data_IF_839245230211
#
_entry.id   IF_839245230211
#
_cell.length_a   1.000
_cell.length_b   1.000
_cell.length_c   1.000
_cell.angle_alpha   90.00
_cell.angle_beta   90.00
_cell.angle_gamma   90.00
#
_symmetry.space_group_name_H-M   'P 1'
#
loop_
_entity.id
_entity.type
_entity.pdbx_description
1 polymer ?
#
# COMPACT_ATOMS: atom_id res chain seq x y z
N UNK A 1 -39.04 -79.51 22.48
CA UNK A 1 -39.13 -78.18 22.00
C UNK A 1 -38.08 -77.42 22.44
N UNK A 2 -37.16 -77.83 23.42
CA UNK A 2 -35.81 -76.93 23.65
C UNK A 2 -34.71 -77.11 22.70
N UNK A 3 -34.65 -77.66 21.01
CA UNK A 3 -33.34 -77.41 20.02
C UNK A 3 -33.93 -76.42 19.05
N UNK A 4 -35.20 -76.25 18.81
CA UNK A 4 -35.72 -75.42 17.86
C UNK A 4 -35.20 -73.63 18.07
N UNK A 5 -35.64 -73.72 19.41
CA UNK A 5 -35.08 -71.93 20.00
C UNK A 5 -33.40 -71.85 20.33
N UNK A 6 -32.99 -72.33 20.34
CA UNK A 6 -31.47 -72.50 20.19
C UNK A 6 -31.15 -72.22 18.72
N UNK A 7 -31.10 -73.19 17.84
CA UNK A 7 -31.41 -72.72 16.00
C UNK A 7 -31.30 -71.47 15.60
N UNK A 8 -32.48 -71.07 15.67
CA UNK A 8 -33.05 -69.64 15.46
C UNK A 8 -32.37 -68.57 16.34
N UNK A 9 -32.33 -68.48 17.58
CA UNK A 9 -31.50 -68.02 18.31
C UNK A 9 -29.97 -67.78 17.98
N UNK A 10 -29.28 -68.87 17.33
CA UNK A 10 -28.27 -68.34 17.04
C UNK A 10 -28.23 -68.08 15.17
N UNK A 11 -29.05 -68.13 14.64
CA UNK A 11 -28.82 -67.83 13.24
C UNK A 11 -29.56 -66.15 13.15
N UNK A 12 -30.61 -66.00 14.41
CA UNK A 12 -30.68 -64.76 14.83
C UNK A 12 -29.17 -63.91 15.15
N UNK A 13 -28.65 -64.53 16.10
CA UNK A 13 -26.80 -63.84 16.59
C UNK A 13 -26.43 -63.53 15.35
N UNK A 14 -26.12 -64.36 14.32
CA UNK A 14 -25.05 -65.10 13.35
C UNK A 14 -25.55 -63.13 11.85
N UNK A 15 -26.82 -63.30 11.66
CA UNK A 15 -27.43 -62.32 11.16
C UNK A 15 -27.40 -60.92 11.81
N UNK A 16 -27.07 -60.71 12.81
CA UNK A 16 -27.05 -59.46 13.80
C UNK A 16 -25.36 -59.47 13.86
N UNK A 17 -24.90 -60.34 13.91
CA UNK A 17 -23.45 -59.66 13.71
C UNK A 17 -22.86 -59.75 11.94
N UNK A 18 -23.55 -60.04 11.29
CA UNK A 18 -23.19 -60.08 9.66
C UNK A 18 -24.08 -58.44 9.21
N UNK A 19 -24.75 -57.73 9.73
CA UNK A 19 -25.36 -56.56 9.07
C UNK A 19 -24.52 -55.68 10.57
N UNK A 20 -24.49 -56.02 11.77
CA UNK A 20 -23.29 -54.90 12.12
C UNK A 20 -22.03 -54.78 11.81
N UNK A 21 -21.21 -55.83 11.09
CA UNK A 21 -20.30 -56.05 10.22
C UNK A 21 -19.82 -55.17 9.02
N UNK A 22 -21.31 -55.46 8.25
CA UNK A 22 -21.92 -55.30 7.14
C UNK A 22 -21.93 -53.23 7.69
N UNK A 23 -22.59 -52.90 8.24
CA UNK A 23 -22.86 -51.53 8.69
C UNK A 23 -21.32 -51.07 9.74
N UNK A 24 -20.44 -51.52 9.72
CA UNK A 24 -19.19 -51.12 10.80
C UNK A 24 -18.24 -51.03 9.30
N UNK A 25 -18.16 -52.01 8.23
CA UNK A 25 -17.42 -52.13 7.12
C UNK A 25 -17.73 -50.81 6.25
N UNK A 26 -19.09 -50.49 5.78
CA UNK A 26 -19.88 -49.34 4.65
C UNK A 26 -19.80 -48.15 5.49
N UNK A 27 -19.95 -47.84 7.13
CA UNK A 27 -18.89 -46.53 7.61
C UNK A 27 -17.50 -46.45 7.22
N UNK A 28 -17.07 -47.44 7.74
CA UNK A 28 -15.22 -47.22 7.63
C UNK A 28 -15.17 -46.98 6.07
N UNK A 29 -15.81 -47.37 4.82
CA UNK A 29 -15.56 -47.23 3.56
C UNK A 29 -15.82 -45.94 2.95
N UNK A 30 -16.99 -45.05 3.87
CA UNK A 30 -17.44 -43.68 3.28
C UNK A 30 -16.72 -42.91 3.98
N UNK A 31 -16.11 -43.06 5.26
CA UNK A 31 -15.03 -42.68 5.57
C UNK A 31 -13.67 -41.95 5.00
N UNK A 32 -13.34 -42.97 4.61
CA UNK A 32 -11.79 -43.29 3.88
C UNK A 32 -12.52 -42.75 2.26
N UNK A 33 -13.67 -42.35 1.76
CA UNK A 33 -13.37 -42.07 0.18
C UNK A 33 -13.29 -40.75 0.13
N UNK A 34 -12.78 -40.77 -0.78
CA UNK A 34 -12.00 -39.59 -1.55
C UNK A 34 -13.43 -38.67 -2.03
N UNK A 35 -12.83 -37.18 -1.97
CA UNK A 35 -13.76 -36.48 -2.43
C UNK A 35 -13.67 -35.86 -3.96
N UNK A 36 -14.19 -35.61 -4.67
CA UNK A 36 -14.51 -35.33 -6.31
C UNK A 36 -13.39 -33.88 -6.59
N UNK A 37 -12.84 -33.77 -4.81
CA UNK A 37 -12.42 -32.07 -5.52
C UNK A 37 -10.98 -32.41 -5.84
N UNK A 38 -10.79 -31.64 -6.79
CA UNK A 38 -9.09 -32.01 -7.74
C UNK A 38 -8.15 -31.29 -6.72
N UNK A 39 -8.60 -29.96 -6.52
CA UNK A 39 -7.89 -28.45 -6.13
C UNK A 39 -8.06 -28.81 -4.81
N UNK A 40 -6.50 -28.24 -3.82
CA UNK A 40 -6.59 -27.84 -2.62
C UNK A 40 -6.89 -26.67 -1.84
N UNK A 41 -8.29 -26.95 -0.89
CA UNK A 41 -9.25 -25.60 -0.90
C UNK A 41 -9.13 -25.05 0.65
N UNK A 42 -9.36 -23.93 0.56
CA UNK A 42 -9.37 -23.52 1.93
C UNK A 42 -10.13 -23.19 2.66
N UNK A 43 -11.08 -23.58 4.01
CA UNK A 43 -12.11 -23.53 4.38
C UNK A 43 -12.00 -23.01 6.14
N UNK A 44 -12.69 -21.83 6.21
CA UNK A 44 -13.20 -20.77 7.22
C UNK A 44 -14.28 -21.65 8.20
N UNK A 45 -13.59 -22.20 9.76
CA UNK A 45 -14.61 -22.72 10.64
C UNK A 45 -14.75 -21.55 11.57
N UNK A 46 -16.18 -21.05 11.80
CA UNK A 46 -16.15 -19.84 12.73
C UNK A 46 -16.28 -20.15 14.03
N UNK A 47 -15.86 -18.80 14.71
CA UNK A 47 -15.95 -19.09 16.02
C UNK A 47 -17.38 -19.26 16.66
N UNK A 48 -17.07 -20.63 17.75
CA UNK A 48 -19.07 -21.11 17.92
C UNK A 48 -19.62 -21.85 16.99
N UNK A 49 -18.85 -21.97 15.74
CA UNK A 49 -19.43 -22.92 14.64
C UNK A 49 -19.71 -24.73 15.43
N UNK A 50 -21.22 -25.08 15.19
CA UNK A 50 -21.12 -26.46 15.66
C UNK A 50 -20.99 -27.49 14.72
N UNK A 51 -20.30 -28.98 15.03
CA UNK A 51 -20.36 -29.63 14.05
C UNK A 51 -21.41 -29.45 13.33
N UNK A 52 -22.81 -29.59 13.30
CA UNK A 52 -23.51 -29.60 11.99
C UNK A 52 -23.96 -28.75 11.40
N UNK A 53 -23.41 -27.18 11.38
CA UNK A 53 -23.29 -26.23 10.70
C UNK A 53 -21.60 -26.67 10.02
N UNK A 54 -20.87 -26.58 10.66
CA UNK A 54 -19.56 -27.46 10.02
C UNK A 54 -19.77 -28.31 8.89
N UNK A 55 -20.09 -29.60 9.09
CA UNK A 55 -20.35 -30.48 8.17
C UNK A 55 -21.25 -29.87 6.90
N UNK A 56 -22.30 -29.28 7.17
CA UNK A 56 -23.20 -28.53 6.28
C UNK A 56 -22.19 -27.86 5.35
N UNK A 57 -21.33 -27.00 5.86
CA UNK A 57 -20.82 -26.05 5.05
C UNK A 57 -19.66 -27.24 3.96
N UNK A 58 -19.54 -27.57 4.88
CA UNK A 58 -18.21 -28.89 4.31
C UNK A 58 -19.16 -29.46 2.75
N UNK A 59 -19.97 -30.06 3.11
CA UNK A 59 -20.66 -30.54 2.21
C UNK A 59 -21.33 -29.71 0.90
N UNK A 60 -21.71 -28.51 1.11
CA UNK A 60 -22.08 -27.47 0.03
C UNK A 60 -20.75 -27.13 -0.49
N UNK A 61 -19.75 -26.98 0.14
CA UNK A 61 -18.55 -27.10 -1.05
C UNK A 61 -17.73 -28.31 -0.97
N UNK A 62 -18.50 -29.42 -1.83
CA UNK A 62 -18.68 -30.51 -2.06
C UNK A 62 -17.42 -31.48 -1.30
N UNK A 63 -16.71 -30.97 -0.13
CA UNK A 63 -15.67 -31.61 0.46
C UNK A 63 -16.19 -32.73 1.43
N UNK A 64 -17.07 -33.11 1.33
CA UNK A 64 -17.95 -34.19 2.07
C UNK A 64 -18.91 -34.88 1.01
N UNK A 65 -18.91 -36.26 1.06
CA UNK A 65 -19.37 -37.27 0.41
C UNK A 65 -20.93 -37.58 1.36
N UNK A 66 -20.87 -37.74 3.09
CA UNK A 66 -21.67 -37.85 3.58
C UNK A 66 -21.59 -37.05 4.83
N UNK A 67 -22.91 -35.93 5.07
CA UNK A 67 -23.22 -35.20 6.36
C UNK A 67 -22.96 -36.27 7.56
N UNK A 68 -23.70 -37.30 7.49
CA UNK A 68 -23.93 -38.08 8.96
C UNK A 68 -22.46 -39.20 8.60
N UNK A 69 -21.62 -39.38 8.09
CA UNK A 69 -21.01 -40.73 8.43
C UNK A 69 -19.66 -39.60 9.02
N UNK A 70 -19.45 -37.88 8.30
CA UNK A 70 -18.70 -36.88 9.11
C UNK A 70 -18.86 -37.28 10.80
N UNK A 71 -19.97 -37.09 11.03
CA UNK A 71 -20.70 -36.13 12.20
C UNK A 71 -20.77 -37.38 13.20
N UNK A 72 -21.02 -38.82 12.58
CA UNK A 72 -20.58 -39.72 13.19
C UNK A 72 -19.06 -40.15 13.79
N UNK A 73 -18.04 -40.37 12.64
CA UNK A 73 -16.56 -40.09 12.82
C UNK A 73 -16.80 -39.62 14.47
N UNK A 74 -16.87 -37.40 13.93
CA UNK A 74 -16.54 -36.98 15.19
C UNK A 74 -16.95 -37.16 16.21
N UNK A 75 -18.38 -37.77 16.60
CA UNK A 75 -18.70 -38.02 17.87
C UNK A 75 -17.87 -39.51 18.77
N UNK A 76 -18.02 -40.65 17.40
CA UNK A 76 -17.32 -41.83 18.00
C UNK A 76 -15.51 -42.08 17.76
N UNK A 77 -14.81 -40.61 17.85
CA UNK A 77 -13.67 -40.33 17.89
C UNK A 77 -13.56 -39.61 19.50
N UNK A 78 -14.33 -39.37 20.02
CA UNK A 78 -14.97 -38.48 21.24
C UNK A 78 -14.26 -37.36 21.08
N UNK A 79 -13.87 -36.54 19.95
CA UNK A 79 -13.24 -35.45 19.21
C UNK A 79 -14.04 -34.51 18.84
N UNK A 80 -15.38 -34.40 19.03
CA UNK A 80 -16.31 -33.61 18.51
C UNK A 80 -16.40 -32.01 19.57
N UNK A 81 -15.75 -31.65 21.18
CA UNK A 81 -15.45 -30.67 21.29
C UNK A 81 -14.16 -30.27 20.77
N UNK A 82 -13.15 -30.96 20.08
CA UNK A 82 -11.51 -30.52 19.64
C UNK A 82 -11.90 -29.84 18.38
N UNK A 83 -13.11 -30.05 17.90
CA UNK A 83 -13.20 -29.07 16.10
C UNK A 83 -12.20 -27.66 16.78
N UNK A 84 -11.65 -27.22 16.29
CA UNK A 84 -11.30 -25.59 16.71
C UNK A 84 -11.29 -24.41 15.09
N UNK A 85 -11.92 -23.56 15.67
CA UNK A 85 -12.22 -22.63 14.98
C UNK A 85 -10.76 -22.04 13.99
N UNK A 86 -10.70 -21.55 12.76
CA UNK A 86 -9.83 -20.96 11.93
C UNK A 86 -10.12 -21.71 10.27
N UNK A 87 -9.31 -20.76 9.66
CA UNK A 87 -8.85 -21.34 7.94
C UNK A 87 -8.01 -22.65 8.10
N UNK A 88 -8.60 -23.54 7.57
CA UNK A 88 -7.86 -24.89 6.89
C UNK A 88 -7.69 -24.83 5.43
N UNK A 89 -6.88 -25.41 5.36
CA UNK A 89 -5.61 -26.57 3.87
C UNK A 89 -6.59 -27.39 3.48
N UNK A 90 -7.80 -27.68 3.32
CA UNK A 90 -8.06 -28.95 2.72
C UNK A 90 -7.33 -29.58 1.24
N UNK A 91 -6.76 -30.87 1.30
CA UNK A 91 -5.88 -31.27 -0.03
C UNK A 91 -6.70 -31.66 -0.59
N UNK A 92 -6.20 -31.93 -2.00
CA UNK A 92 -7.58 -32.30 -3.13
C UNK A 92 -7.49 -33.68 -2.80
N UNK A 93 -9.04 -34.19 -3.26
CA UNK A 93 -9.11 -35.62 -2.67
C UNK A 93 -9.36 -36.07 -1.24
N UNK A 94 -9.55 -35.30 -0.12
CA UNK A 94 -9.17 -35.34 1.18
C UNK A 94 -10.65 -35.99 1.35
N UNK A 95 -10.68 -37.53 2.46
CA UNK A 95 -11.37 -37.88 2.98
C UNK A 95 -12.31 -37.07 4.36
N UNK A 96 -13.47 -37.75 4.07
CA UNK A 96 -14.03 -37.14 5.40
C UNK A 96 -13.36 -37.12 6.38
N UNK A 97 -12.25 -38.38 6.79
CA UNK A 97 -11.54 -38.73 8.20
C UNK A 97 -10.23 -37.81 8.23
N UNK A 98 -9.73 -37.34 6.63
CA UNK A 98 -8.37 -36.45 6.82
C UNK A 98 -8.94 -34.95 7.18
N UNK A 99 -10.48 -34.62 6.47
CA UNK A 99 -10.30 -33.30 6.80
C UNK A 99 -11.05 -33.42 8.71
N UNK A 100 -11.25 -34.20 9.06
CA UNK A 100 -11.80 -34.48 10.46
C UNK A 100 -10.46 -34.16 11.38
N UNK A 101 -9.52 -35.45 10.81
CA UNK A 101 -8.02 -34.71 11.48
C UNK A 101 -7.68 -33.81 11.30
N UNK A 102 -7.55 -33.19 9.96
CA UNK A 102 -7.00 -31.70 10.00
C UNK A 102 -7.72 -30.32 11.02
N UNK A 103 -9.10 -30.42 11.10
CA UNK A 103 -9.55 -29.73 12.12
C UNK A 103 -9.82 -30.35 13.26
N UNK A 104 -9.57 -31.22 13.67
CA UNK A 104 -8.95 -32.20 15.20
C UNK A 104 -7.62 -31.09 15.51
N UNK A 105 -6.73 -31.30 14.48
CA UNK A 105 -5.25 -30.93 14.66
C UNK A 105 -5.16 -29.40 15.31
N UNK A 106 -6.25 -28.63 14.49
CA UNK A 106 -5.37 -27.39 15.13
C UNK A 106 -4.66 -26.58 14.07
N UNK A 107 -4.16 -27.16 12.94
CA UNK A 107 -2.86 -26.81 12.20
C UNK A 107 -3.78 -25.57 11.04
N UNK A 108 -4.33 -24.01 11.47
CA UNK A 108 -4.90 -23.18 10.77
C UNK A 108 -3.75 -22.82 9.56
N UNK A 109 -3.90 -22.31 8.21
CA UNK A 109 -3.45 -21.41 7.29
C UNK A 109 -2.69 -20.28 8.74
N UNK A 110 -1.82 -19.87 8.53
CA UNK A 110 -0.79 -18.68 8.51
C UNK A 110 -1.03 -17.79 7.83
N UNK A 111 -1.65 -16.54 8.74
CA UNK A 111 -1.31 -15.01 8.18
C UNK A 111 -0.37 -13.86 8.29
N UNK A 112 0.05 -13.06 8.40
CA UNK A 112 0.98 -12.25 8.38
C UNK A 112 0.53 -11.13 8.14
N UNK A 113 0.76 -9.92 9.01
CA UNK A 113 0.45 -8.24 9.10
C UNK A 113 1.47 -7.57 9.26
N UNK A 114 2.36 -7.05 8.36
CA UNK A 114 3.81 -6.56 8.33
C UNK A 114 3.28 -5.12 9.02
N UNK A 115 3.83 -4.84 9.75
CA UNK A 115 3.76 -2.93 10.58
C UNK A 115 5.38 -2.63 10.08
N UNK A 116 5.21 -1.30 9.39
CA UNK A 116 6.54 -0.93 8.81
C UNK A 116 7.41 -0.07 9.88
N UNK A 117 8.76 -0.08 10.12
CA UNK A 117 9.48 0.91 10.80
C UNK A 117 8.98 2.20 10.58
N UNK A 118 8.88 3.40 11.43
CA UNK A 118 9.01 4.84 11.67
C UNK A 118 7.55 5.03 11.73
N UNK A 119 6.60 4.53 11.71
CA UNK A 119 5.02 4.35 11.65
C UNK A 119 4.63 5.17 13.07
N UNK A 120 3.66 5.55 13.30
CA UNK A 120 3.05 6.18 14.45
C UNK A 120 2.35 5.51 14.81
N UNK A 121 1.81 5.15 15.97
CA UNK A 121 0.52 4.20 17.00
C UNK A 121 -0.93 4.35 16.25
N UNK A 122 -1.31 5.68 15.47
CA UNK A 122 -2.35 5.74 14.46
C UNK A 122 -1.94 5.23 13.37
N UNK A 123 -0.93 5.61 12.73
CA UNK A 123 -1.02 4.39 11.38
C UNK A 123 -0.86 3.08 11.50
N UNK A 124 -0.38 2.58 12.69
CA UNK A 124 -0.35 0.77 12.76
C UNK A 124 -1.65 0.64 13.62
N UNK A 125 -3.01 1.34 13.87
CA UNK A 125 -3.96 1.19 14.12
C UNK A 125 -4.54 0.99 12.86
N UNK A 126 -4.33 2.18 11.60
CA UNK A 126 -5.42 1.91 10.63
C UNK A 126 -5.06 0.89 9.96
N UNK A 127 -3.41 0.35 9.77
CA UNK A 127 -3.08 -0.74 8.74
C UNK A 127 -3.35 -2.23 9.83
N UNK A 128 -3.76 -2.33 11.56
CA UNK A 128 -4.70 -3.11 11.92
C UNK A 128 -6.25 -3.46 11.90
N UNK A 129 -6.70 -2.01 11.40
CA UNK A 129 -7.98 -1.71 11.19
C UNK A 129 -8.26 -2.32 9.58
N UNK A 130 -7.21 -2.26 9.05
CA UNK A 130 -7.51 -2.42 7.02
C UNK A 130 -7.41 -4.11 7.10
N UNK A 131 -6.66 -4.76 7.66
CA UNK A 131 -5.76 -6.14 8.02
C UNK A 131 -7.15 -7.24 7.49
N UNK A 132 -7.39 -7.84 6.53
CA UNK A 132 -8.02 -8.35 6.05
C UNK A 132 -7.81 -9.78 7.45
N UNK A 133 -8.97 -10.53 7.56
CA UNK A 133 -8.75 -11.42 8.92
C UNK A 133 -8.94 -11.28 10.16
N UNK A 134 -8.23 -10.53 10.79
CA UNK A 134 -8.36 -10.05 12.02
C UNK A 134 -9.70 -9.13 12.29
N UNK A 135 -9.48 -9.70 13.58
CA UNK A 135 -11.19 -9.05 14.00
C UNK A 135 -11.10 -8.37 15.37
N UNK A 136 -12.72 -8.16 15.65
CA UNK A 136 -13.00 -7.34 17.04
C UNK A 136 -11.98 -5.41 17.13
N UNK A 137 -12.36 -5.09 17.99
CA UNK A 137 -12.08 -3.89 18.23
C UNK A 137 -10.95 -4.10 18.88
N UNK A 138 -10.19 -2.53 18.32
CA UNK A 138 -8.72 -2.24 18.84
C UNK A 138 -8.54 -1.18 20.44
N UNK A 139 -7.63 -2.04 21.35
CA UNK A 139 -7.52 -1.74 22.76
C UNK A 139 -7.56 0.20 22.40
N UNK A 140 -7.57 0.78 23.75
CA UNK A 140 -6.93 2.00 23.87
C UNK A 140 -5.58 2.64 23.06
N UNK A 141 -5.47 3.34 21.86
CA UNK A 141 -4.02 3.40 21.33
C UNK A 141 -2.98 3.39 22.63
N UNK A 142 -2.20 3.02 22.77
CA UNK A 142 -0.92 3.41 23.32
C UNK A 142 -0.21 4.19 22.23
N UNK A 143 0.49 5.20 23.16
CA UNK A 143 1.70 5.97 23.05
C UNK A 143 3.25 5.37 21.89
N UNK A 144 3.18 6.69 21.04
CA UNK A 144 4.70 5.99 19.79
C UNK A 144 5.63 5.68 20.87
N UNK A 145 6.26 4.56 19.94
CA UNK A 145 7.59 4.48 20.65
C UNK A 145 7.65 2.98 21.87
N UNK A 146 5.68 2.73 22.02
CA UNK A 146 5.48 1.20 22.70
C UNK A 146 5.40 -0.06 21.83
N UNK A 147 4.91 0.10 20.48
CA UNK A 147 4.59 -1.07 19.59
C UNK A 147 5.59 -1.09 18.86
N UNK A 148 6.04 -2.20 18.77
CA UNK A 148 7.53 -3.42 18.24
C UNK A 148 7.06 -3.48 16.57
N UNK A 149 7.48 -2.74 15.97
CA UNK A 149 7.22 -3.20 14.69
C UNK A 149 7.99 -4.04 13.63
N UNK A 150 6.86 -5.13 13.33
CA UNK A 150 7.62 -6.29 13.01
C UNK A 150 6.43 -7.46 12.37
N UNK A 151 6.81 -8.32 11.31
CA UNK A 151 6.06 -8.96 10.66
C UNK A 151 5.13 -9.75 11.81
N UNK A 152 3.52 -10.15 11.96
CA UNK A 152 3.09 -10.70 13.22
C UNK A 152 2.39 -11.73 12.31
N UNK A 153 2.67 -12.81 12.79
CA UNK A 153 1.51 -14.25 12.48
C UNK A 153 0.66 -14.18 13.24
N UNK A 154 -0.68 -14.49 12.31
CA UNK A 154 -2.04 -14.58 12.79
C UNK A 154 -3.15 -15.75 12.41
N UNK A 155 -3.94 -15.71 13.11
CA UNK A 155 -5.07 -17.04 12.29
C UNK A 155 -6.07 -16.11 11.89
N UNK A 156 -7.05 -16.86 10.72
CA UNK A 156 -8.12 -15.86 10.28
C UNK A 156 -8.99 -15.83 11.87
N UNK A 157 -9.88 -14.48 12.10
CA UNK A 157 -10.95 -14.55 13.14
C UNK A 157 -9.86 -14.22 14.42
N UNK A 158 -8.73 -13.71 13.95
CA UNK A 158 -7.66 -13.36 15.35
C UNK A 158 -7.91 -12.59 15.65
N UNK A 159 -8.43 -11.80 16.96
CA UNK A 159 -9.01 -10.36 17.68
C UNK A 159 -7.11 -9.58 17.48
N UNK A 160 -7.76 -8.16 17.02
CA UNK A 160 -6.86 -6.92 16.79
C UNK A 160 -6.02 -6.77 18.12
N UNK A 161 -6.69 -6.67 19.04
CA UNK A 161 -6.19 -6.50 20.37
C UNK A 161 -4.94 -7.80 20.85
N UNK A 162 -4.77 -9.52 20.70
CA UNK A 162 -3.80 -9.64 20.41
C UNK A 162 -2.36 -9.15 19.92
N UNK A 163 -2.57 -8.77 18.84
CA UNK A 163 -1.72 -8.72 17.73
C UNK A 163 -0.90 -6.91 18.79
N UNK A 164 -1.86 -6.32 19.28
CA UNK A 164 -1.04 -5.02 20.22
C UNK A 164 -0.75 -5.76 21.32
N UNK A 165 -1.37 -6.11 22.04
CA UNK A 165 -0.41 -7.05 22.92
C UNK A 165 0.61 -7.67 22.98
N UNK A 166 0.80 -8.16 21.64
CA UNK A 166 2.57 -8.84 21.18
C UNK A 166 3.42 -7.89 20.65
N UNK A 167 2.68 -7.00 20.02
CA UNK A 167 3.27 -5.44 19.78
C UNK A 167 3.74 -4.74 21.15
N UNK A 168 3.30 -4.80 22.13
CA UNK A 168 3.42 -3.95 23.27
C UNK A 168 5.02 -4.63 24.18
N UNK A 169 4.40 -6.39 24.12
CA UNK A 169 5.51 -7.29 24.86
C UNK A 169 6.94 -7.46 24.32
N UNK A 170 6.80 -7.36 23.12
CA UNK A 170 8.02 -7.79 21.93
C UNK A 170 8.71 -6.15 22.24
N UNK A 171 8.06 -4.85 21.94
CA UNK A 171 8.73 -3.51 22.45
C UNK A 171 9.64 -3.74 23.72
N UNK A 172 8.77 -4.17 24.93
CA UNK A 172 9.31 -4.16 26.61
C UNK A 172 10.32 -5.03 25.95
N UNK A 173 10.48 -6.39 25.89
CA UNK A 173 11.42 -7.46 25.87
C UNK A 173 12.43 -6.72 25.03
N UNK A 174 12.13 -5.86 23.72
CA UNK A 174 13.39 -5.34 23.22
C UNK A 174 13.98 -4.62 23.84
N UNK A 175 13.55 -4.06 24.36
CA UNK A 175 14.29 -2.92 25.13
C UNK A 175 15.01 -2.97 26.25
N UNK A 176 14.36 -4.15 27.26
CA UNK A 176 14.78 -4.68 28.22
C UNK A 176 16.01 -5.32 28.15
N UNK A 177 16.21 -5.88 26.50
CA UNK A 177 17.50 -6.72 26.46
C UNK A 177 18.90 -6.66 26.00
N UNK A 178 18.46 -4.97 25.16
CA UNK A 178 19.18 -4.04 24.73
C UNK A 178 19.76 -3.49 25.91
N UNK A 179 18.93 -2.72 27.17
CA UNK A 179 19.32 -1.56 27.88
C UNK A 179 20.48 -2.28 28.71
N UNK A 180 20.94 -3.35 29.05
CA UNK A 180 22.22 -3.25 30.34
C UNK A 180 23.50 -3.64 29.03
N UNK A 181 22.98 -3.43 28.16
CA UNK A 181 24.56 -3.44 26.86
C UNK A 181 24.42 -1.83 26.23
N UNK A 182 24.05 -0.90 26.94
CA UNK A 182 24.47 0.59 26.60
C UNK A 182 25.82 1.02 26.98
N UNK A 183 26.25 1.53 26.85
CA UNK A 183 27.03 2.49 26.99
C UNK A 183 26.95 3.63 28.39
N UNK A 184 27.51 4.13 28.62
CA UNK A 184 27.71 3.92 30.09
C UNK A 184 27.41 5.45 30.21
N UNK A 185 27.90 6.42 29.61
CA UNK A 185 28.01 8.08 29.42
C UNK A 185 26.91 8.61 28.26
N UNK A 186 26.00 7.74 28.27
CA UNK A 186 24.72 8.45 27.79
C UNK A 186 24.38 9.59 28.69
N UNK A 187 23.57 10.93 27.66
CA UNK A 187 22.86 11.93 27.77
C UNK A 187 21.65 12.24 28.43
N UNK A 188 21.27 10.63 28.88
CA UNK A 188 20.26 10.26 29.17
C UNK A 188 19.79 8.95 30.17
N UNK A 189 19.29 9.05 30.86
CA UNK A 189 19.37 7.85 31.61
C UNK A 189 17.73 7.29 32.05
N UNK A 190 17.21 7.39 31.24
CA UNK A 190 15.45 6.11 31.33
C UNK A 190 15.55 5.65 29.56
N UNK A 191 14.56 4.55 29.69
CA UNK A 191 14.50 3.98 28.58
C UNK A 191 13.44 4.70 27.52
N UNK A 192 12.67 5.59 27.93
CA UNK A 192 11.76 6.11 27.28
C UNK A 192 12.74 7.26 26.51
N UNK A 193 13.68 7.52 27.77
CA UNK A 193 14.56 9.46 26.76
C UNK A 193 15.38 8.51 25.33
N UNK A 194 16.02 7.69 25.69
CA UNK A 194 16.02 6.59 24.38
C UNK A 194 15.39 6.22 23.53
N UNK A 195 14.04 5.15 23.68
CA UNK A 195 13.28 5.51 22.78
C UNK A 195 12.72 6.57 21.94
N UNK A 196 12.60 8.17 22.61
CA UNK A 196 12.61 9.51 21.80
C UNK A 196 13.59 9.41 21.05
N UNK A 197 14.70 9.34 21.54
CA UNK A 197 15.92 9.19 20.26
C UNK A 197 15.91 8.13 19.02
N UNK A 198 15.81 6.92 19.57
CA UNK A 198 15.29 6.13 18.79
C UNK A 198 14.55 6.44 17.37
N UNK A 199 13.31 7.49 18.14
CA UNK A 199 12.15 7.19 17.12
C UNK A 199 12.68 8.44 16.21
N UNK A 200 13.61 9.22 16.64
CA UNK A 200 14.25 10.60 15.55
C UNK A 200 15.12 9.75 14.72
N UNK A 201 16.16 9.02 15.24
CA UNK A 201 17.20 7.85 13.90
C UNK A 201 16.04 6.97 13.05
N UNK A 202 15.17 6.97 13.78
CA UNK A 202 14.75 6.02 12.65
C UNK A 202 13.96 6.81 11.20
N UNK A 203 13.48 8.53 11.95
CA UNK A 203 13.18 8.95 10.69
C UNK A 203 13.91 10.00 9.87
N UNK A 204 15.62 9.82 10.49
CA UNK A 204 16.55 10.47 9.80
C UNK A 204 16.83 9.32 8.73
N UNK A 205 17.41 8.12 8.55
CA UNK A 205 17.81 7.48 7.70
C UNK A 205 17.54 6.62 7.03
N UNK A 206 17.14 5.63 5.78
CA UNK A 206 16.72 4.50 5.76
C UNK A 206 18.65 3.88 5.44
N UNK A 207 19.66 4.47 5.51
CA UNK A 207 20.68 3.69 6.00
C UNK A 207 21.40 3.10 6.42
N UNK A 208 21.22 1.93 6.67
CA UNK A 208 21.48 0.71 8.04
C UNK A 208 23.01 1.07 8.16
N UNK A 209 23.94 1.35 7.91
CA UNK A 209 25.20 1.52 8.14
C UNK A 209 25.31 2.73 9.18
N UNK A 210 24.44 4.02 8.31
CA UNK A 210 24.77 5.47 9.26
C UNK A 210 24.25 5.49 10.34
N UNK A 211 23.09 4.59 10.71
CA UNK A 211 22.19 4.69 12.03
C UNK A 211 23.27 5.25 12.97
N UNK A 212 24.03 4.36 13.55
CA UNK A 212 25.08 4.39 14.70
C UNK A 212 26.00 5.69 15.11
N UNK A 213 26.53 6.22 13.79
CA UNK A 213 26.88 7.63 13.39
C UNK A 213 26.24 8.65 13.41
N UNK A 214 24.92 8.70 12.91
CA UNK A 214 23.96 9.56 13.04
C UNK A 214 23.43 9.58 14.60
N UNK A 215 23.38 8.69 15.73
CA UNK A 215 22.92 8.84 16.61
C UNK A 215 24.17 9.59 18.03
N UNK A 216 25.24 9.05 17.70
CA UNK A 216 27.10 9.95 17.72
C UNK A 216 26.29 11.08 17.48
N UNK A 217 26.24 11.77 16.41
CA UNK A 217 25.88 13.18 16.27
C UNK A 217 25.01 13.63 17.60
N UNK A 218 23.78 13.33 17.22
CA UNK A 218 22.71 13.67 18.05
C UNK A 218 22.88 13.77 19.56
N UNK A 219 23.90 12.55 20.38
CA UNK A 219 24.16 12.46 21.69
C UNK A 219 25.51 13.63 21.72
N UNK A 220 25.77 13.67 21.07
CA UNK A 220 27.10 14.84 20.85
C UNK A 220 26.01 16.56 21.18
N UNK A 221 25.19 17.00 20.50
CA UNK A 221 24.34 17.62 20.65
C UNK A 221 24.19 18.09 22.33
N UNK A 222 23.14 16.78 22.47
CA UNK A 222 22.68 17.02 23.59
C UNK A 222 23.57 17.22 24.45
N UNK A 223 24.90 16.59 24.46
CA UNK A 223 25.78 16.89 25.64
C UNK A 223 26.14 18.05 25.78
N UNK A 224 26.07 18.75 24.30
CA UNK A 224 26.80 20.15 24.27
C UNK A 224 25.25 21.07 24.53
N UNK A 225 24.10 20.43 25.00
CA UNK A 225 23.18 21.48 24.79
C UNK A 225 22.51 22.10 23.47
N UNK A 226 23.06 21.79 22.66
CA UNK A 226 22.66 22.09 21.11
C UNK A 226 21.00 21.51 20.91
N UNK A 227 20.43 22.61 20.44
CA UNK A 227 19.23 21.93 19.80
C UNK A 227 19.55 20.74 18.75
N UNK A 228 19.04 19.57 18.76
CA UNK A 228 18.75 18.60 17.64
C UNK A 228 18.55 19.21 16.67
N UNK A 229 17.80 20.10 16.09
CA UNK A 229 17.49 20.68 14.67
C UNK A 229 17.13 19.06 13.57
N UNK A 230 16.21 18.37 13.84
CA UNK A 230 15.73 17.75 12.88
C UNK A 230 14.67 17.79 12.27
N UNK A 231 14.49 17.59 11.23
CA UNK A 231 12.99 17.69 10.15
C UNK A 231 11.94 16.67 10.75
N UNK A 232 12.11 15.73 10.67
CA UNK A 232 11.23 14.54 11.34
C UNK A 232 10.53 15.11 12.82
N UNK A 233 11.24 16.12 13.47
CA UNK A 233 10.66 15.97 14.59
C UNK A 233 8.79 17.73 14.48
N UNK A 234 9.72 18.14 12.96
CA UNK A 234 8.92 19.66 13.07
C UNK A 234 7.91 18.78 11.96
N UNK A 235 8.17 17.96 11.28
CA UNK A 235 7.02 17.23 10.38
C UNK A 235 6.15 16.60 11.53
N UNK A 236 6.59 15.74 12.65
CA UNK A 236 5.22 15.40 13.46
C UNK A 236 4.98 16.73 14.29
N UNK A 237 5.23 17.77 14.87
CA UNK A 237 4.79 19.12 15.57
C UNK A 237 4.07 19.59 14.43
N UNK A 238 3.94 19.85 13.01
CA UNK A 238 3.10 20.10 11.60
C UNK A 238 1.61 19.34 11.74
N UNK A 239 1.96 18.12 11.58
CA UNK A 239 0.81 17.29 11.28
C UNK A 239 -0.10 16.16 12.77
N UNK A 240 0.75 16.70 13.70
CA UNK A 240 0.41 16.21 15.54
C UNK A 240 0.24 14.62 15.17
N UNK A 241 1.18 14.07 14.72
CA UNK A 241 1.47 12.83 14.04
C UNK A 241 0.25 12.12 13.60
N UNK A 242 -0.71 12.83 12.97
CA UNK A 242 -2.23 12.15 12.77
C UNK A 242 -1.85 11.69 11.44
N UNK A 243 -1.03 12.24 10.41
CA UNK A 243 -0.72 12.18 8.90
C UNK A 243 0.81 12.31 8.27
N UNK A 244 0.82 11.63 7.25
CA UNK A 244 2.12 12.35 6.39
C UNK A 244 1.73 13.49 5.73
N UNK A 245 2.68 14.22 5.93
CA UNK A 245 3.10 15.83 5.18
C UNK A 245 3.38 15.44 3.99
N UNK A 246 2.52 16.03 2.90
CA UNK A 246 2.30 15.64 1.32
C UNK A 246 3.18 16.80 1.20
N UNK A 247 3.76 17.79 1.62
CA UNK A 247 4.58 18.90 1.18
C UNK A 247 6.02 18.87 1.28
N UNK A 248 6.86 19.98 1.30
CA UNK A 248 8.17 20.00 1.72
C UNK A 248 7.80 20.90 3.12
N UNK A 249 8.79 20.97 4.18
CA UNK A 249 8.44 21.66 5.22
C UNK A 249 8.84 23.18 4.48
N UNK A 250 8.30 24.27 4.87
CA UNK A 250 8.69 25.70 5.00
C UNK A 250 9.54 26.64 5.58
N UNK A 251 10.14 27.63 6.00
CA UNK A 251 10.80 28.26 7.11
C UNK A 251 9.75 28.84 7.86
N UNK A 252 8.73 28.46 7.69
CA UNK A 252 7.36 28.89 8.67
C UNK A 252 7.30 27.86 9.57
N UNK A 253 7.46 26.64 8.69
CA UNK A 253 7.30 25.39 9.74
C UNK A 253 8.34 25.74 11.03
N UNK A 254 10.08 25.68 10.24
CA UNK A 254 10.71 25.12 11.45
C UNK A 254 10.51 26.14 12.63
N UNK A 255 10.33 27.27 12.21
CA UNK A 255 9.73 28.45 13.30
C UNK A 255 8.76 28.60 14.28
N UNK A 256 7.70 27.64 14.09
CA UNK A 256 6.66 27.05 14.84
C UNK A 256 6.49 26.79 15.87
N UNK A 257 5.66 27.45 17.17
CA UNK A 257 5.81 27.02 18.56
C UNK A 257 5.53 25.86 18.66
N UNK A 258 6.27 24.59 18.86
CA UNK A 258 5.74 23.19 19.47
C UNK A 258 6.53 22.82 20.52
N UNK A 259 6.10 21.96 21.09
CA UNK A 259 7.05 20.89 22.24
C UNK A 259 8.55 20.51 21.29
N UNK A 260 8.14 19.40 20.45
CA UNK A 260 7.92 18.59 19.23
C UNK A 260 8.99 19.18 18.47
N UNK A 261 8.95 20.90 18.29
CA UNK A 261 9.75 21.70 17.54
C UNK A 261 11.38 21.49 17.86
N UNK A 262 12.45 20.43 17.47
CA UNK A 262 13.66 20.73 17.98
C UNK A 262 14.45 21.92 17.54
N UNK A 263 14.14 22.32 16.62
CA UNK A 263 14.41 23.89 16.16
C UNK A 263 14.13 24.95 16.70
N UNK A 264 13.73 24.80 17.88
CA UNK A 264 12.91 25.90 18.97
C UNK A 264 13.58 25.18 20.31
N UNK A 265 13.37 24.23 20.44
CA UNK A 265 13.51 23.10 21.50
C UNK A 265 14.73 22.84 22.08
N UNK A 266 15.53 22.94 23.21
CA UNK A 266 16.71 22.07 23.38
C UNK A 266 16.07 20.80 23.85
N UNK A 267 17.36 19.99 23.67
CA UNK A 267 17.42 18.76 24.62
C UNK A 267 15.91 17.54 23.67
N UNK A 268 15.62 16.40 24.30
CA UNK A 268 14.70 15.52 23.74
C UNK A 268 13.24 16.65 23.24
N UNK A 269 12.61 15.96 22.48
CA UNK A 269 11.11 16.26 22.70
C UNK A 269 10.55 15.81 23.18
N UNK A 270 9.05 15.89 24.20
CA UNK A 270 8.60 15.19 25.35
C UNK A 270 7.97 13.71 24.92
N UNK A 271 8.32 13.36 23.84
CA UNK A 271 7.92 11.71 23.30
C UNK A 271 8.35 11.33 22.08
N UNK A 272 8.28 9.75 21.86
CA UNK A 272 8.50 9.31 20.94
C UNK A 272 7.89 9.99 19.55
N UNK A 273 8.35 10.20 18.36
CA UNK A 273 7.63 10.73 17.20
C UNK A 273 7.17 9.60 15.83
N UNK A 274 7.45 8.27 16.75
CA UNK A 274 7.08 7.36 15.77
C UNK A 274 7.33 5.66 16.24
N UNK A 275 7.23 4.94 15.99
CA UNK A 275 7.63 3.12 16.37
C UNK A 275 8.90 3.01 16.23
N UNK A 276 9.94 3.24 16.74
CA UNK A 276 11.50 2.89 16.28
C UNK A 276 11.73 1.10 16.02
N UNK A 277 12.38 0.60 15.06
CA UNK A 277 13.09 -0.78 14.88
C UNK A 277 14.17 -1.26 16.10
N UNK A 278 14.48 -2.37 16.14
CA UNK A 278 15.37 -2.70 17.44
C UNK A 278 16.47 -2.20 16.46
N UNK A 279 17.24 -2.06 15.50
CA UNK A 279 18.27 -1.59 15.13
C UNK A 279 18.42 -0.20 15.02
N UNK A 280 17.02 0.95 15.39
CA UNK A 280 17.39 2.61 15.64
C UNK A 280 17.36 2.20 17.77
N UNK A 281 16.54 1.89 17.85
CA UNK A 281 16.79 1.39 19.26
C UNK A 281 18.38 0.92 20.03
N UNK A 282 19.07 -0.10 18.95
CA UNK A 282 20.51 -0.69 19.34
C UNK A 282 21.53 0.45 19.11
N UNK A 283 21.33 1.56 18.33
CA UNK A 283 22.46 2.65 17.72
C UNK A 283 22.41 3.50 18.82
N UNK A 284 21.67 4.00 19.63
CA UNK A 284 21.50 5.12 20.46
C UNK A 284 21.55 4.82 21.77
N UNK A 285 21.66 3.19 22.06
CA UNK A 285 22.18 2.74 23.18
C UNK A 285 24.28 2.45 22.82
N UNK A 286 24.04 2.06 21.96
CA UNK A 286 25.62 1.94 21.48
C UNK A 286 26.27 2.66 20.47
N UNK A 287 25.92 3.94 20.45
CA UNK A 287 26.45 4.77 18.92
C UNK A 287 28.27 4.15 18.68
N UNK A 288 28.14 5.06 17.83
CA UNK A 288 29.69 5.36 16.81
C UNK A 288 30.17 6.31 17.91
N UNK A 289 31.18 6.35 18.15
CA UNK A 289 32.57 7.36 19.00
C UNK A 289 33.01 7.88 18.09
N UNK A 290 32.45 9.62 18.10
CA UNK A 290 32.30 10.24 16.84
C UNK A 290 32.65 11.70 17.72
N UNK A 291 33.48 12.93 17.19
CA UNK A 291 33.31 14.35 17.70
C UNK A 291 32.41 14.97 16.82
N UNK A 292 32.07 14.41 15.90
CA UNK A 292 30.74 15.19 14.53
C UNK A 292 29.57 15.53 15.49
N UNK A 293 29.24 17.05 15.04
CA UNK A 293 28.28 17.43 15.59
C UNK A 293 27.41 17.87 14.72
N UNK A 294 27.25 17.64 13.29
CA UNK A 294 26.53 18.32 12.14
C UNK A 294 27.09 17.25 11.04
N UNK A 295 25.95 16.75 10.24
CA UNK A 295 25.80 16.00 9.18
C UNK A 295 25.03 16.79 8.10
N UNK A 296 24.68 16.24 6.18
CA UNK A 296 24.50 16.43 5.35
C UNK A 296 24.32 16.19 4.65
N UNK A 297 23.21 15.90 4.22
CA UNK A 297 23.34 14.44 2.69
C UNK A 297 24.38 15.12 1.73
N UNK A 298 24.60 13.93 1.04
CA UNK A 298 25.81 13.63 0.23
C UNK A 298 25.37 13.96 -1.44
N UNK A 299 24.01 13.65 -1.31
CA UNK A 299 23.79 13.42 -2.93
C UNK A 299 23.60 12.09 -3.76
N UNK A 300 24.40 11.27 -3.05
CA UNK A 300 24.27 10.06 -3.32
C UNK A 300 23.11 8.95 -2.60
N UNK A 301 22.78 9.63 -1.24
CA UNK A 301 22.22 8.97 -0.19
C UNK A 301 22.22 8.91 0.97
N UNK A 302 23.43 8.97 1.49
CA UNK A 302 24.08 8.94 2.85
C UNK A 302 24.30 10.34 3.43
N UNK A 303 25.02 10.08 3.81
CA UNK A 303 25.65 11.71 4.54
C UNK A 303 26.81 12.66 4.84
N UNK A 304 27.25 13.13 4.88
CA UNK A 304 28.80 13.84 4.60
C UNK A 304 28.70 14.32 6.48
N UNK A 305 30.06 13.88 7.34
CA UNK A 305 29.66 14.09 8.86
C UNK A 305 30.76 15.28 9.05
N UNK A 306 30.23 16.33 10.11
CA UNK A 306 31.73 17.33 10.40
C UNK A 306 31.45 17.34 11.50
N UNK A 307 32.85 18.30 12.08
CA UNK A 307 32.92 18.55 13.34
C UNK A 307 32.97 20.06 13.90
N UNK A 308 32.64 20.68 13.00
CA UNK A 308 32.49 22.21 13.03
C UNK A 308 31.42 22.58 11.96
N UNK A 309 31.10 23.89 12.41
CA UNK A 309 30.00 24.70 11.79
C UNK A 309 30.67 25.30 9.97
N UNK A 310 31.94 25.69 10.02
CA UNK A 310 32.36 26.24 8.80
C UNK A 310 32.91 24.78 8.12
N UNK A 311 33.10 23.43 8.53
CA UNK A 311 33.12 22.34 7.35
C UNK A 311 31.90 21.87 7.28
N UNK A 312 30.79 21.61 8.02
CA UNK A 312 29.31 21.81 7.66
C UNK A 312 28.69 22.81 6.44
N UNK A 313 29.47 23.94 6.83
CA UNK A 313 29.07 25.35 5.78
C UNK A 313 29.71 24.61 4.18
N UNK A 314 30.85 24.44 4.16
CA UNK A 314 31.60 23.91 3.01
C UNK A 314 30.58 22.56 2.59
N UNK A 315 30.48 22.03 3.28
CA UNK A 315 29.67 20.55 2.68
C UNK A 315 27.94 20.57 2.25
N UNK A 316 27.67 22.14 3.04
CA UNK A 316 25.76 22.42 2.36
C UNK A 316 26.22 23.07 0.88
N UNK A 317 27.36 23.95 0.77
CA UNK A 317 27.58 24.32 -0.30
C UNK A 317 28.06 23.47 -2.00
N UNK A 318 29.11 22.93 -1.30
CA UNK A 318 29.04 21.38 -2.29
C UNK A 318 27.97 20.54 -2.56
N UNK A 319 26.90 20.35 -1.88
CA UNK A 319 25.84 19.81 -1.76
C UNK A 319 24.52 20.65 -2.95
N UNK A 320 24.68 22.08 -2.52
CA UNK A 320 23.98 22.71 -3.39
C UNK A 320 24.17 22.60 -4.71
N UNK A 321 26.29 22.72 -5.11
CA UNK A 321 26.44 22.55 -6.00
C UNK A 321 25.74 21.29 -7.30
N UNK A 322 26.53 20.39 -6.11
CA UNK A 322 26.01 18.98 -7.33
C UNK A 322 24.76 18.74 -7.39
N UNK A 323 23.55 19.28 -6.10
CA UNK A 323 21.96 18.94 -6.69
C UNK A 323 22.01 20.07 -8.28
N UNK A 324 22.24 20.95 -8.07
CA UNK A 324 22.02 21.54 -9.51
C UNK A 324 22.85 21.30 -10.76
N UNK A 325 23.69 20.66 -10.93
CA UNK A 325 24.23 20.03 -11.57
C UNK A 325 23.66 18.95 -11.98
N UNK A 326 23.17 18.15 -11.32
CA UNK A 326 22.40 17.02 -11.19
C UNK A 326 21.10 17.29 -12.14
N UNK A 327 20.40 18.60 -11.53
CA UNK A 327 19.04 18.72 -11.93
C UNK A 327 19.38 19.17 -13.59
N UNK A 328 20.42 20.08 -13.56
CA UNK A 328 20.92 20.59 -15.08
C UNK A 328 20.93 19.60 -15.98
N UNK A 329 21.60 18.35 -15.77
CA UNK A 329 21.87 17.28 -16.43
C UNK A 329 20.48 16.54 -16.76
N UNK A 330 19.35 16.37 -15.98
CA UNK A 330 18.39 15.56 -16.14
C UNK A 330 17.65 16.81 -16.87
N UNK A 331 17.75 17.78 -16.80
CA UNK A 331 16.63 18.90 -17.53
C UNK A 331 17.46 18.37 -19.66
N UNK A 332 18.53 18.49 -19.50
CA UNK A 332 19.56 18.70 -20.71
C UNK A 332 18.94 17.06 -21.66
N UNK A 333 18.97 16.10 -20.29
CA UNK A 333 18.72 14.45 -20.93
C UNK A 333 17.32 14.61 -21.30
N UNK A 334 16.84 15.10 -20.00
CA UNK A 334 14.44 15.47 -21.02
C UNK A 334 14.79 16.06 -22.14
N UNK A 335 15.14 17.19 -22.40
CA UNK A 335 15.12 17.83 -23.29
C UNK A 335 15.31 17.04 -24.73
N UNK A 336 16.41 16.47 -24.58
CA UNK A 336 17.68 15.39 -25.57
C UNK A 336 16.50 14.21 -25.80
N UNK A 337 15.75 14.25 -24.96
CA UNK A 337 14.65 12.93 -25.15
C UNK A 337 13.37 13.38 -25.98
N UNK A 338 13.30 14.81 -25.47
CA UNK A 338 11.88 15.11 -26.07
C UNK A 338 12.09 15.39 -27.44
N UNK A 339 13.49 15.95 -28.02
CA UNK A 339 14.13 15.89 -29.40
C UNK A 339 13.81 14.60 -30.12
N UNK A 340 14.28 13.68 -29.70
CA UNK A 340 14.29 12.49 -30.06
C UNK A 340 13.15 11.89 -30.05
N UNK A 341 11.92 11.89 -29.50
CA UNK A 341 10.73 11.47 -29.46
C UNK A 341 9.98 12.25 -30.47
N UNK A 342 10.22 13.67 -30.92
CA UNK A 342 9.89 14.30 -32.02
C UNK A 342 9.98 14.17 -33.12
N UNK A 343 11.94 13.64 -33.49
CA UNK A 343 12.00 13.91 -34.79
C UNK A 343 12.06 12.26 -34.90
N UNK A 344 11.69 11.21 -33.77
CA UNK A 344 11.35 10.07 -34.50
C UNK A 344 9.44 10.25 -34.78
N UNK A 345 8.85 10.50 -34.09
CA UNK A 345 7.27 10.78 -34.57
C UNK A 345 7.11 11.60 -36.31
N UNK A 346 8.02 12.88 -36.39
CA UNK A 346 8.23 13.45 -37.51
C UNK A 346 8.66 12.30 -38.68
N UNK A 347 9.36 11.29 -37.99
CA UNK A 347 9.54 10.21 -39.52
C UNK A 347 9.04 9.48 -39.58
N UNK A 348 8.57 9.15 -38.46
CA UNK A 348 7.01 8.20 -38.78
C UNK A 348 5.82 8.81 -39.25
N UNK A 349 5.52 10.14 -39.31
CA UNK A 349 4.94 10.79 -39.95
C UNK A 349 5.31 11.51 -41.63
N UNK A 350 6.70 11.42 -41.73
CA UNK A 350 7.30 11.78 -43.21
C UNK A 350 6.84 10.20 -43.93
N UNK A 351 6.65 9.16 -43.90
CA UNK A 351 6.09 8.26 -45.11
C UNK A 351 4.21 8.70 -45.51
N UNK A 352 3.63 9.27 -44.50
CA UNK A 352 2.32 9.53 -44.54
C UNK A 352 2.17 10.92 -45.58
N UNK A 353 2.84 11.90 -45.17
CA UNK A 353 3.08 13.19 -46.05
C UNK A 353 3.33 12.81 -47.28
N UNK A 354 4.18 12.06 -47.68
CA UNK A 354 5.00 11.80 -49.17
C UNK A 354 3.60 11.02 -49.83
N UNK A 355 2.75 10.24 -48.98
CA UNK A 355 2.28 9.44 -49.99
C UNK A 355 0.53 10.29 -50.49
N UNK A 356 0.39 11.48 -49.23
CA UNK A 356 -0.75 12.05 -49.39
C UNK A 356 -0.43 13.26 -50.60
N UNK A 357 0.70 13.64 -50.79
CA UNK A 357 1.06 14.35 -51.90
C UNK A 357 1.40 13.78 -53.51
N UNK A 358 1.86 12.46 -53.11
CA UNK A 358 1.91 11.33 -54.37
C UNK A 358 0.17 11.07 -55.24
N UNK A 359 -1.02 11.36 -54.07
CA UNK A 359 -2.59 10.98 -54.14
C UNK A 359 -3.01 12.41 -54.96
N UNK A 360 -2.21 13.46 -54.49
CA UNK A 360 -2.68 14.37 -54.70
C UNK A 360 -2.30 14.95 -56.57
N UNK A 361 -1.11 14.55 -56.83
CA UNK A 361 -0.38 14.93 -58.04
C UNK A 361 -1.46 13.66 -58.70
N UNK A 362 -1.58 12.43 -58.59
CA UNK A 362 -2.50 12.08 -59.32
C UNK A 362 -3.43 12.36 -59.59
N UNK A 363 -4.08 12.52 -58.39
CA UNK A 363 -5.77 13.01 -58.94
C UNK A 363 -5.57 14.54 -59.49
N UNK A 364 -4.55 15.20 -59.75
CA UNK A 364 -4.18 16.35 -60.69
C UNK A 364 -3.81 15.95 -62.08
N UNK A 365 -3.39 15.02 -62.20
CA UNK A 365 -2.93 13.98 -63.44
C UNK A 365 -4.40 13.31 -63.96
N UNK A 366 -4.70 13.15 -63.33
CA UNK A 366 -6.17 12.30 -63.71
C UNK A 366 -7.29 13.09 -64.24
N UNK A 367 -7.07 14.84 -62.99
CA UNK A 367 -7.69 15.27 -64.03
C UNK A 367 -7.48 15.89 -64.75
N UNK A 368 -6.29 16.01 -65.19
CA UNK A 368 -6.02 16.69 -66.97
C UNK A 368 -6.12 15.55 -68.15
N UNK A 369 -5.87 14.42 -67.39
CA UNK A 369 -6.55 13.44 -68.41
C UNK A 369 -7.92 13.45 -68.51
N UNK A 370 -8.71 13.90 -67.73
CA UNK A 370 -10.03 13.70 -68.03
C UNK A 370 -10.65 15.29 -69.07
N UNK A 371 -9.56 16.55 -68.73
CA UNK A 371 -9.65 17.84 -69.72
C UNK A 371 -9.70 17.44 -70.76
N UNK A 372 -8.28 16.54 -70.97
CA UNK A 372 -7.86 16.01 -72.55
C UNK A 372 -8.70 15.24 -72.99
N UNK A 373 -9.58 14.38 -72.09
CA UNK A 373 -11.10 13.70 -73.20
C UNK A 373 -12.64 14.61 -73.21
N UNK A 374 -12.28 15.53 -72.40
CA UNK A 374 -13.70 16.75 -72.82
C UNK A 374 -13.37 17.54 -74.01
N UNK A 375 -12.03 17.46 -74.23
CA UNK A 375 -11.90 18.41 -75.66
C UNK A 375 -12.01 17.70 -76.70
N UNK A 376 -12.50 16.74 -77.04
CA UNK A 376 -12.93 16.14 -78.50
C UNK A 376 -13.85 15.81 -79.00
N UNK A 377 -15.16 16.49 -77.81
CA UNK A 377 -16.58 16.98 -78.45
C UNK A 377 -17.04 17.84 -78.05
N UNK A 378 -16.73 18.83 -78.98
CA UNK A 378 -18.18 19.64 -79.19
C UNK A 378 -16.89 21.16 -80.55
N UNK A 379 -16.71 20.20 -81.29
CA UNK A 379 -16.93 21.47 -82.73
C UNK A 379 -17.66 20.93 -83.93
N UNK A 380 -19.20 21.58 -83.95
CA UNK A 380 -20.36 21.94 -84.93
C UNK A 380 -21.27 22.88 -84.13
N UNK A 381 -21.32 23.39 -84.72
CA UNK A 381 -22.63 24.43 -85.19
C UNK A 381 -22.03 26.00 -85.37
N UNK A 382 -21.30 26.32 -86.56
CA UNK A 382 -21.93 27.09 -86.87
C UNK A 382 -22.50 29.30 -86.64
N UNK A 383 -21.69 29.53 -86.47
CA UNK A 383 -21.63 31.54 -87.37
C UNK A 383 -22.95 32.03 -87.03
N UNK A 384 -22.87 33.60 -86.46
CA UNK A 384 -22.96 34.44 -87.25
C UNK A 384 -22.57 35.97 -86.74
N UNK A 385 -21.96 36.52 -87.08
CA UNK A 385 -21.77 38.34 -87.25
C UNK A 385 -22.13 39.27 -85.54
N UNK A 386 -21.22 39.46 -85.14
CA UNK A 386 -20.71 41.44 -84.92
C UNK A 386 -21.46 42.34 -84.98
N UNK A 387 -21.19 43.83 -84.72
CA UNK A 387 -20.95 44.32 -83.53
C UNK A 387 -22.09 45.21 -82.97
N UNK A 388 -21.20 46.67 -82.86
CA UNK A 388 -20.12 47.72 -81.66
C UNK A 388 -20.80 48.25 -80.42
N UNK A 389 -19.93 48.79 -79.58
CA UNK A 389 -20.10 50.45 -78.95
C UNK A 389 -20.65 50.10 -77.44
N UNK A 390 -20.19 51.24 -76.64
CA UNK A 390 -19.49 51.93 -76.27
C UNK A 390 -19.09 52.47 -74.75
N UNK A 391 -18.38 52.53 -74.13
CA UNK A 391 -18.12 53.89 -73.46
C UNK A 391 -19.00 53.72 -72.06
N UNK A 392 -18.16 54.18 -70.96
CA UNK A 392 -18.12 55.06 -69.99
C UNK A 392 -18.84 55.53 -68.46
N UNK A 393 -18.34 55.75 -67.69
CA UNK A 393 -18.28 56.34 -66.84
C UNK A 393 -19.45 56.61 -65.39
N UNK A 394 -18.44 56.74 -64.00
CA UNK A 394 -19.19 57.45 -62.78
C UNK A 394 -20.25 56.98 -62.17
N UNK A 395 -20.84 56.44 -60.86
CA UNK A 395 -20.06 57.87 -59.80
C UNK A 395 -20.40 57.29 -58.29
N UNK A 396 -19.94 56.88 -57.45
CA UNK A 396 -20.44 58.25 -55.53
C UNK A 396 -21.69 57.80 -55.39
N UNK A 397 -21.78 56.75 -54.20
CA UNK A 397 -22.21 57.68 -53.01
C UNK A 397 -22.18 57.15 -51.85
N UNK A 398 -21.79 56.92 -50.62
CA UNK A 398 -22.29 57.80 -49.03
C UNK A 398 -23.44 57.26 -48.65
N UNK A 399 -23.41 57.04 -46.92
CA UNK A 399 -24.34 57.06 -46.03
C UNK A 399 -24.48 56.61 -45.36
N UNK A 400 -24.06 56.99 -44.07
CA UNK A 400 -24.98 57.14 -42.65
C UNK A 400 -25.14 55.48 -41.40
N UNK A 401 -24.74 55.86 -40.51
CA UNK A 401 -25.17 55.45 -39.09
C UNK A 401 -26.33 56.49 -38.88
N UNK A 402 -27.17 55.99 -37.70
CA UNK A 402 -27.36 56.15 -36.91
C UNK A 402 -28.05 55.12 -35.75
N UNK A 403 -27.89 55.65 -33.86
CA UNK A 403 -28.28 54.35 -33.25
C UNK A 403 -29.33 54.91 -32.20
N UNK A 404 -30.00 54.07 -31.87
CA UNK A 404 -30.73 54.06 -30.42
C UNK A 404 -30.48 54.03 -28.88
N UNK A 405 -30.72 54.04 -27.64
CA UNK A 405 -30.21 53.64 -26.38
C UNK A 405 -30.87 53.75 -25.77
N UNK A 406 -31.83 52.58 -24.89
CA UNK A 406 -32.34 53.39 -23.23
C UNK A 406 -32.78 51.77 -23.23
N UNK A 407 -32.05 51.20 -21.38
CA UNK A 407 -31.89 51.52 -20.18
C UNK A 407 -33.59 51.38 -19.19
N UNK A 408 -33.64 51.23 -18.21
CA UNK A 408 -34.41 51.20 -16.98
C UNK A 408 -34.34 49.47 -16.35
N UNK A 409 -34.19 49.61 -15.50
CA UNK A 409 -33.05 50.18 -13.87
C UNK A 409 -34.60 50.26 -12.95
N UNK A 410 -34.91 49.27 -12.04
CA UNK A 410 -35.38 50.15 -10.64
C UNK A 410 -35.89 48.61 -9.79
N UNK A 411 -34.95 48.24 -8.51
CA UNK A 411 -34.92 48.78 -7.45
C UNK A 411 -36.49 48.29 -6.70
N UNK A 412 -36.69 47.10 -5.67
CA UNK A 412 -36.28 47.77 -4.21
C UNK A 412 -36.52 46.78 -3.48
N UNK A 413 -36.09 46.56 -2.18
CA UNK A 413 -36.55 46.29 -0.84
C UNK A 413 -37.36 45.06 -0.43
N UNK A 414 -37.44 44.71 0.71
CA UNK A 414 -36.57 45.11 2.06
C UNK A 414 -36.65 43.91 3.32
N UNK A 415 -36.12 43.94 4.42
CA UNK A 415 -36.65 43.54 5.73
C UNK A 415 -36.60 42.51 6.48
N UNK A 416 -35.98 41.82 7.49
CA UNK A 416 -36.25 41.93 8.70
C UNK A 416 -36.94 40.91 9.72
N UNK A 417 -35.69 40.39 10.50
CA UNK A 417 -36.27 39.79 11.95
C UNK A 417 -36.16 38.26 11.57
N UNK A 418 -35.73 37.31 12.76
CA UNK A 418 -35.68 37.47 14.25
C UNK A 418 -34.34 37.37 14.49
#
# INVERSE_FOLDING_TARGET
MAAGGRLIFRLFVLSLIFFLGGSVFSFYSLLYEQNDVSESTVVLVEKGENLNQIARRLKQENLLSSIAVFKAAARLSGKTTSLRAGEYRIPAHASAKEILDILVSGQTVVRRVTIPEGKTSRQIFDILAQTPGLTGELPELPPNGMLLPETYVFSYGSPRKIIVERMLSGMQKTIDELWPGRDDDLPYTTKEEALVLASIIEKETSVASERPRIAGVFINRLRKGMRLQTDPTVIYAVTDGTMELRRRLTHKDLKAPHPFNTYMNKGLPPAPICNPGRESIQAVLKPQKTNEIYFVADGTGGHVFSRSFDEHRRNILNWKKARQQKRLAARKNRAIQKKQTVKSEAVKEAPVLVQVQTEAEKQEELLRELEEQDLSLDIAEETLEVPPEEKKVEKKAEKKMPPVKKAVSVKKTGKKKK
#
